data_IF_711000620384
#
_entry.id   IF_711000620384
#
_cell.length_a   1.000
_cell.length_b   1.000
_cell.length_c   1.000
_cell.angle_alpha   90.00
_cell.angle_beta   90.00
_cell.angle_gamma   90.00
#
_symmetry.space_group_name_H-M   'P 1'
#
loop_
_entity.id
_entity.type
_entity.pdbx_description
1 polymer ?
#
# COMPACT_ATOMS: atom_id res chain seq x y z
N UNK A 1 -4.74 -23.92 -18.99
CA UNK A 1 -3.36 -22.78 -19.15
C UNK A 1 -4.45 -20.91 -18.65
N UNK A 2 -5.79 -21.10 -19.22
CA UNK A 2 -6.33 -19.38 -18.76
C UNK A 2 -6.13 -19.68 -17.22
N UNK A 3 -6.73 -20.70 -16.57
CA UNK A 3 -6.45 -20.18 -14.79
C UNK A 3 -5.29 -20.24 -14.09
N UNK A 4 -3.90 -20.62 -14.89
CA UNK A 4 -2.64 -20.73 -14.47
C UNK A 4 -2.15 -18.94 -14.42
N UNK A 5 -3.03 -18.62 -16.14
CA UNK A 5 -2.34 -17.24 -15.86
C UNK A 5 -2.85 -16.60 -15.17
N UNK A 6 -4.68 -16.34 -14.84
CA UNK A 6 -5.55 -15.64 -14.13
C UNK A 6 -5.04 -15.81 -12.60
N UNK A 7 -4.58 -17.37 -12.08
CA UNK A 7 -3.64 -17.41 -11.34
C UNK A 7 -2.52 -16.21 -11.11
N UNK A 8 -1.66 -16.24 -11.67
CA UNK A 8 -0.58 -15.47 -11.72
C UNK A 8 -0.30 -14.07 -11.56
N UNK A 9 -1.64 -14.06 -12.42
CA UNK A 9 -1.92 -11.93 -12.19
C UNK A 9 -2.43 -11.66 -10.96
N UNK A 10 -3.27 -12.72 -10.18
CA UNK A 10 -3.97 -12.31 -9.13
C UNK A 10 -3.27 -12.37 -7.70
N UNK A 11 -1.87 -13.49 -7.99
CA UNK A 11 -0.93 -13.65 -7.12
C UNK A 11 0.23 -12.17 -7.33
N UNK A 12 0.33 -12.20 -8.28
CA UNK A 12 1.70 -10.94 -8.44
C UNK A 12 0.89 -9.54 -8.10
N UNK A 13 -0.64 -9.00 -8.68
CA UNK A 13 -0.93 -7.79 -7.97
C UNK A 13 -1.19 -8.32 -6.54
N UNK A 14 -1.74 -8.85 -5.85
CA UNK A 14 -2.32 -9.25 -4.57
C UNK A 14 -0.65 -9.12 -4.35
N UNK A 15 0.72 -9.65 -3.84
CA UNK A 15 1.68 -9.38 -3.51
C UNK A 15 2.49 -8.33 -3.53
N UNK A 16 2.15 -7.82 -4.78
CA UNK A 16 2.95 -6.39 -4.90
C UNK A 16 1.56 -5.42 -4.33
N UNK A 17 0.77 -5.28 -4.11
CA UNK A 17 -0.18 -4.64 -3.20
C UNK A 17 0.31 -4.69 -1.83
N UNK A 18 0.33 -5.74 -1.08
CA UNK A 18 1.16 -5.86 0.01
C UNK A 18 2.16 -5.70 0.19
N UNK A 19 3.44 -5.89 -0.67
CA UNK A 19 4.67 -5.34 -0.72
C UNK A 19 4.89 -4.05 -0.49
N UNK A 20 3.89 -3.29 -1.90
CA UNK A 20 3.68 -1.95 -1.64
C UNK A 20 3.12 -0.79 -0.06
N UNK A 21 2.25 -1.39 0.05
CA UNK A 21 1.09 -1.14 1.07
C UNK A 21 1.68 -1.44 2.73
N UNK A 22 3.06 -1.84 3.15
CA UNK A 22 3.16 -2.93 4.49
C UNK A 22 2.85 -1.38 5.84
N UNK A 23 2.81 -0.58 5.71
CA UNK A 23 2.17 0.97 6.30
C UNK A 23 0.95 1.23 6.19
N UNK A 24 0.54 0.52 5.05
CA UNK A 24 -1.24 0.81 4.76
C UNK A 24 -2.14 -0.11 4.78
N UNK A 25 -3.35 -0.05 5.28
CA UNK A 25 -4.03 -1.31 5.75
C UNK A 25 -5.10 -1.65 4.55
N UNK A 26 -5.53 -0.60 3.80
CA UNK A 26 -6.57 -0.77 2.54
C UNK A 26 -5.48 -1.57 1.68
N UNK A 27 -4.37 -1.32 1.29
CA UNK A 27 -3.35 -1.92 0.30
C UNK A 27 -3.38 -3.99 0.51
N UNK A 28 -3.03 -3.71 1.56
CA UNK A 28 -2.71 -4.87 2.51
C UNK A 28 -3.72 -5.61 2.84
N UNK A 29 -5.05 -5.54 2.61
CA UNK A 29 -5.95 -6.23 3.10
C UNK A 29 -6.41 -6.07 0.93
N UNK A 30 -6.51 -5.65 0.40
CA UNK A 30 -7.00 -5.60 -0.99
C UNK A 30 -5.86 -6.77 -1.37
N UNK A 31 -4.33 -6.18 -1.48
CA UNK A 31 -3.43 -7.50 -1.66
C UNK A 31 -3.78 -9.14 -1.09
N UNK A 32 -4.33 -9.14 0.04
CA UNK A 32 -5.03 -10.30 0.75
C UNK A 32 -6.13 -10.98 0.07
N UNK A 33 -6.67 -10.28 -0.02
CA UNK A 33 -8.02 -10.62 -0.75
C UNK A 33 -7.96 -11.43 -2.16
N UNK A 34 -6.69 -10.65 -3.08
CA UNK A 34 -6.14 -11.41 -4.83
C UNK A 34 -5.50 -12.52 -4.05
N UNK A 35 -4.80 -12.35 -3.09
CA UNK A 35 -3.70 -13.58 -2.91
C UNK A 35 -4.87 -14.60 -2.60
N UNK A 36 -5.32 -14.55 -2.15
CA UNK A 36 -7.27 -15.66 -1.43
C UNK A 36 -7.61 -16.33 -2.50
N UNK A 37 -7.95 -15.33 -3.55
CA UNK A 37 -8.84 -15.80 -4.87
C UNK A 37 -7.58 -16.45 -5.77
N UNK A 38 -6.30 -15.85 -5.71
CA UNK A 38 -5.54 -16.71 -6.08
C UNK A 38 -5.05 -18.40 -6.00
N UNK A 39 -5.04 -18.33 -4.52
CA UNK A 39 -4.97 -19.64 -3.85
C UNK A 39 -6.71 -20.50 -4.72
N UNK A 40 -7.71 -19.74 -4.42
CA UNK A 40 -9.23 -20.72 -4.80
C UNK A 40 -8.61 -20.94 -6.43
N UNK A 41 -7.95 -20.48 -7.22
CA UNK A 41 -8.08 -20.84 -8.47
C UNK A 41 -7.35 -21.75 -8.56
N UNK A 42 -6.05 -21.79 -7.54
CA UNK A 42 -4.80 -23.05 -7.38
C UNK A 42 -5.48 -23.92 -7.25
N UNK A 43 -6.43 -24.31 -5.94
CA UNK A 43 -7.12 -25.35 -5.70
C UNK A 43 -8.13 -25.78 -6.79
N UNK A 44 -9.07 -24.38 -7.58
CA UNK A 44 -9.85 -25.48 -8.54
C UNK A 44 -8.76 -25.92 -9.35
N UNK A 45 -7.58 -25.68 -9.91
CA UNK A 45 -6.77 -26.37 -10.55
C UNK A 45 -6.39 -27.63 -10.28
N UNK A 46 -6.70 -28.12 -9.14
CA UNK A 46 -6.08 -29.11 -8.86
C UNK A 46 -7.55 -30.19 -8.52
N UNK A 47 -8.57 -29.91 -8.72
CA UNK A 47 -9.77 -30.57 -8.31
C UNK A 47 -9.72 -31.81 -9.12
N UNK A 48 -9.57 -31.66 -10.42
CA UNK A 48 -9.89 -32.65 -11.27
C UNK A 48 -8.79 -33.32 -11.58
N UNK A 49 -7.58 -33.71 -10.73
CA UNK A 49 -6.50 -34.69 -10.35
C UNK A 49 -6.93 -35.16 -9.00
N UNK A 50 -7.82 -34.71 -8.14
CA UNK A 50 -7.32 -35.28 -6.66
C UNK A 50 -8.32 -36.50 -6.14
N UNK A 51 -7.62 -37.38 -5.57
CA UNK A 51 -8.46 -38.33 -5.07
C UNK A 51 -9.62 -37.98 -3.93
N UNK A 52 -9.36 -36.73 -2.95
CA UNK A 52 -10.37 -36.21 -2.35
C UNK A 52 -10.77 -34.97 -2.71
N UNK A 53 -12.15 -35.11 -3.71
CA UNK A 53 -12.34 -33.74 -4.32
C UNK A 53 -13.22 -33.10 -3.67
N UNK A 54 -13.94 -33.31 -2.22
CA UNK A 54 -15.03 -32.45 -1.13
C UNK A 54 -14.36 -32.29 -0.25
N UNK A 55 -13.41 -32.21 0.31
CA UNK A 55 -12.42 -31.61 1.08
C UNK A 55 -11.92 -30.04 0.22
N UNK A 56 -11.13 -30.51 -0.62
CA UNK A 56 -10.84 -29.02 -1.83
C UNK A 56 -11.67 -28.64 -1.98
N UNK A 57 -13.61 -28.78 -2.16
CA UNK A 57 -13.93 -28.14 -2.39
C UNK A 57 -14.35 -27.40 -1.72
N UNK A 58 -14.45 -28.33 -0.29
CA UNK A 58 -14.93 -27.31 0.49
C UNK A 58 -13.75 -25.73 1.51
N UNK A 59 -12.62 -26.38 1.17
CA UNK A 59 -11.25 -25.04 0.68
C UNK A 59 -11.43 -23.60 -0.01
N UNK A 60 -11.78 -24.63 -1.70
CA UNK A 60 -12.06 -23.46 -2.60
C UNK A 60 -13.43 -22.32 -1.89
N UNK A 61 -14.53 -23.21 -1.65
CA UNK A 61 -15.80 -22.78 -1.02
C UNK A 61 -15.24 -21.37 0.15
N UNK A 62 -14.38 -21.96 0.95
CA UNK A 62 -14.15 -20.60 1.85
C UNK A 62 -13.16 -19.81 1.38
N UNK A 63 -11.96 -20.49 0.42
CA UNK A 63 -11.30 -19.74 -0.15
C UNK A 63 -12.00 -17.90 -1.29
N UNK A 64 -12.72 -18.59 -2.21
CA UNK A 64 -13.77 -17.40 -2.63
C UNK A 64 -14.15 -16.98 -1.56
N UNK A 65 -14.64 -16.73 -0.60
CA UNK A 65 -15.48 -15.92 0.15
C UNK A 65 -14.36 -14.83 0.72
N UNK A 66 -13.18 -14.83 0.82
CA UNK A 66 -12.43 -14.34 1.51
C UNK A 66 -12.34 -12.79 0.46
N UNK A 67 -12.12 -12.87 -0.67
CA UNK A 67 -11.60 -11.67 -1.18
C UNK A 67 -12.90 -10.25 -0.96
N UNK A 68 -14.27 -10.65 -1.59
CA UNK A 68 -15.01 -9.94 -0.62
C UNK A 68 -15.14 -8.95 0.74
N UNK A 69 -14.92 -10.02 1.29
CA UNK A 69 -14.25 -10.03 2.83
C UNK A 69 -13.70 -8.82 3.06
N UNK A 70 -12.24 -9.24 2.24
CA UNK A 70 -11.12 -8.92 2.69
C UNK A 70 -11.21 -7.39 1.90
N UNK A 71 -11.89 -7.20 0.46
CA UNK A 71 -12.14 -5.68 0.25
C UNK A 71 -13.18 -4.82 0.90
N UNK A 72 -14.44 -5.58 1.58
CA UNK A 72 -15.31 -5.01 2.49
C UNK A 72 -14.61 -3.91 3.90
N UNK A 73 -13.15 -4.93 4.33
CA UNK A 73 -12.15 -4.57 5.16
C UNK A 73 -10.94 -3.23 4.08
N UNK A 74 -10.89 -3.20 3.30
CA UNK A 74 -9.81 -2.31 2.49
C UNK A 74 -11.01 -1.18 2.26
N UNK A 75 -12.12 -1.56 2.11
CA UNK A 75 -12.81 0.45 1.75
C UNK A 75 -13.40 0.65 3.06
N UNK A 76 -13.27 0.22 3.92
CA UNK A 76 -13.98 0.78 5.39
C UNK A 76 -12.19 1.47 5.97
N UNK A 77 -11.21 0.75 5.30
CA UNK A 77 -9.87 1.61 5.85
C UNK A 77 -9.60 3.00 5.01
N UNK A 78 -9.93 2.73 3.92
CA UNK A 78 -10.03 4.41 2.93
C UNK A 78 -11.05 5.61 3.66
N UNK A 79 -11.96 5.05 4.63
CA UNK A 79 -12.96 5.39 5.25
C UNK A 79 -12.28 6.50 6.26
N UNK A 80 -13.12 7.96 7.28
CA UNK A 80 -12.37 8.38 8.70
C UNK A 80 -12.12 7.01 9.51
N UNK A 81 -10.97 7.36 10.29
CA UNK A 81 -10.96 6.78 11.86
C UNK A 81 -11.97 6.21 12.63
N UNK A 82 -13.27 6.88 12.81
CA UNK A 82 -14.39 6.86 13.29
C UNK A 82 -14.48 5.27 12.70
N UNK A 83 -15.39 4.77 12.03
CA UNK A 83 -15.53 3.59 11.11
C UNK A 83 -14.52 2.75 11.74
N UNK A 84 -13.30 2.52 11.97
CA UNK A 84 -12.49 0.90 12.47
C UNK A 84 -12.84 0.45 13.80
N UNK A 85 -14.02 1.18 14.75
CA UNK A 85 -14.54 0.05 15.38
C UNK A 85 -15.27 -0.60 14.86
N UNK A 86 -16.35 0.27 14.36
CA UNK A 86 -17.31 -0.78 13.49
C UNK A 86 -16.78 -1.88 12.97
N UNK A 87 -15.74 -1.55 12.19
CA UNK A 87 -15.01 -2.74 11.32
C UNK A 87 -14.75 -4.03 12.52
N UNK A 88 -13.90 -3.91 13.80
CA UNK A 88 -13.71 -4.57 14.46
C UNK A 88 -14.72 -5.23 15.51
N UNK A 89 -15.90 -4.92 15.42
CA UNK A 89 -17.13 -5.53 16.67
C UNK A 89 -18.11 -5.58 16.10
N UNK A 90 -18.04 -5.22 14.70
CA UNK A 90 -19.41 -5.98 14.00
C UNK A 90 -18.70 -6.37 12.42
N UNK A 91 -18.15 -6.03 11.93
CA UNK A 91 -17.52 -7.05 10.19
C UNK A 91 -16.71 -8.28 10.89
N UNK A 92 -15.78 -8.06 11.35
CA UNK A 92 -14.80 -9.26 11.55
C UNK A 92 -15.71 -10.24 12.12
N UNK A 93 -16.40 -9.94 13.06
CA UNK A 93 -16.98 -11.33 14.12
C UNK A 93 -17.97 -11.85 13.07
N UNK A 94 -18.71 -11.01 12.28
CA UNK A 94 -19.63 -11.45 11.34
C UNK A 94 -18.87 -12.09 10.04
N UNK A 95 -18.29 -11.85 9.45
CA UNK A 95 -17.46 -12.09 8.32
C UNK A 95 -16.95 -13.56 8.80
N UNK A 96 -16.11 -14.06 10.16
CA UNK A 96 -16.31 -15.30 10.55
C UNK A 96 -17.32 -16.99 10.66
N UNK A 97 -18.17 -16.02 10.18
CA UNK A 97 -19.97 -17.10 9.55
C UNK A 97 -19.30 -17.72 8.72
N UNK A 98 -18.27 -17.33 7.44
CA UNK A 98 -18.05 -17.71 6.36
C UNK A 98 -17.58 -19.62 7.13
N UNK A 99 -17.16 -19.47 7.83
CA UNK A 99 -16.58 -21.23 8.40
C UNK A 99 -17.68 -22.00 8.79
N UNK A 100 -18.75 -21.46 9.05
CA UNK A 100 -20.06 -22.31 9.52
C UNK A 100 -20.09 -24.07 9.12
N UNK A 101 -20.04 -23.44 7.76
CA UNK A 101 -19.98 -25.10 7.09
C UNK A 101 -18.96 -26.02 7.42
N UNK A 102 -18.00 -25.32 7.45
CA UNK A 102 -16.88 -26.52 7.71
C UNK A 102 -17.00 -26.70 9.14
N UNK A 103 -17.61 -25.99 10.20
CA UNK A 103 -17.91 -26.91 11.80
C UNK A 103 -19.05 -27.56 12.10
N UNK A 104 -20.48 -27.41 11.22
CA UNK A 104 -21.71 -27.47 11.24
C UNK A 104 -22.71 -27.98 10.13
N UNK A 105 -22.22 -29.10 10.18
CA UNK A 105 -23.46 -30.05 9.01
C UNK A 105 -24.70 -29.39 9.28
N UNK A 106 -24.82 -29.07 8.74
CA UNK A 106 -27.03 -28.36 8.76
C UNK A 106 -27.12 -27.52 7.59
N UNK A 107 -28.25 -27.86 7.32
CA UNK A 107 -28.87 -26.77 6.28
C UNK A 107 -28.81 -25.55 6.00
N UNK A 108 -28.48 -25.05 7.21
CA UNK A 108 -28.65 -23.48 7.26
C UNK A 108 -27.46 -22.96 7.36
N UNK A 109 -26.23 -23.85 7.57
CA UNK A 109 -24.60 -23.53 7.59
C UNK A 109 -24.29 -22.31 5.96
N UNK A 110 -24.93 -22.84 5.31
CA UNK A 110 -24.94 -21.99 3.62
C UNK A 110 -25.64 -20.88 3.80
N UNK A 111 -26.60 -20.24 4.37
CA UNK A 111 -26.87 -19.35 4.66
C UNK A 111 -26.18 -18.11 6.01
N UNK A 112 -26.01 -18.55 6.40
CA UNK A 112 -24.62 -18.26 7.62
C UNK A 112 -23.17 -17.91 6.87
N UNK A 113 -22.86 -18.69 5.72
CA UNK A 113 -21.90 -18.22 5.10
C UNK A 113 -22.19 -17.11 3.97
N UNK A 114 -23.08 -17.34 3.30
CA UNK A 114 -24.09 -15.90 2.68
C UNK A 114 -24.11 -14.73 3.58
N UNK A 115 -24.73 -14.93 4.82
CA UNK A 115 -24.91 -13.55 5.71
C UNK A 115 -23.23 -12.85 5.76
N UNK A 116 -22.38 -13.83 6.75
CA UNK A 116 -20.90 -13.72 6.50
C UNK A 116 -19.92 -13.00 5.46
N UNK A 117 -20.50 -12.92 3.67
CA UNK A 117 -19.71 -12.16 3.06
C UNK A 117 -20.99 -11.58 2.63
N UNK A 118 -22.30 -11.46 2.28
CA UNK A 118 -22.66 -10.20 1.74
C UNK A 118 -22.90 -9.19 2.81
N UNK A 119 -23.04 -9.40 4.02
CA UNK A 119 -23.74 -8.20 4.91
C UNK A 119 -22.64 -7.17 4.81
N UNK A 120 -21.03 -8.02 5.17
CA UNK A 120 -19.86 -7.13 5.18
C UNK A 120 -19.89 -6.12 4.07
N UNK A 121 -19.85 -6.67 2.76
CA UNK A 121 -20.53 -6.08 1.64
C UNK A 121 -20.84 -5.38 1.31
N UNK A 122 -22.12 -5.40 1.96
CA UNK A 122 -23.30 -4.19 1.63
C UNK A 122 -23.41 -2.83 2.19
N UNK A 123 -22.68 -3.70 3.67
CA UNK A 123 -22.01 -1.87 4.86
C UNK A 123 -20.96 -1.31 4.33
N UNK A 124 -20.07 -2.02 3.56
CA UNK A 124 -19.01 -1.55 3.16
C UNK A 124 -18.70 -0.40 1.63
N UNK A 125 -19.64 -1.16 0.88
CA UNK A 125 -20.28 0.12 -0.26
C UNK A 125 -20.78 0.75 0.18
N UNK A 126 -22.34 0.30 1.06
CA UNK A 126 -23.10 1.62 1.26
C UNK A 126 -22.12 2.69 1.86
N UNK A 127 -21.49 2.46 2.89
CA UNK A 127 -20.50 3.63 3.39
C UNK A 127 -19.65 4.14 2.15
N UNK A 128 -19.32 3.53 1.34
CA UNK A 128 -18.17 3.85 0.35
C UNK A 128 -19.39 5.08 -0.26
N UNK A 129 -20.16 4.78 -0.90
CA UNK A 129 -20.91 5.47 -1.56
C UNK A 129 -21.90 6.64 -0.90
N UNK A 130 -21.76 6.63 0.71
CA UNK A 130 -21.99 7.79 1.33
C UNK A 130 -20.90 9.07 2.17
N UNK A 131 -19.65 8.67 1.06
CA UNK A 131 -18.67 9.22 1.35
C UNK A 131 -18.05 9.49 0.59
N UNK A 132 -18.73 8.83 -0.66
CA UNK A 132 -17.32 9.17 -2.40
C UNK A 132 -16.63 10.42 -2.42
N UNK A 133 -17.13 11.40 -1.88
CA UNK A 133 -16.37 12.80 -2.50
C UNK A 133 -15.36 12.68 -1.29
N UNK A 134 -15.03 12.27 -0.52
CA UNK A 134 -13.76 12.32 -0.24
C UNK A 134 -12.38 11.30 -1.11
N UNK A 135 -13.08 10.74 -2.06
CA UNK A 135 -12.27 9.75 -2.72
C UNK A 135 -11.80 10.50 -4.26
N UNK A 136 -10.51 10.80 -4.76
CA UNK A 136 -9.93 11.62 -5.71
C UNK A 136 -9.00 10.75 -6.00
N UNK A 137 -8.81 11.01 -7.75
CA UNK A 137 -9.20 12.18 -8.29
C UNK A 137 -10.47 11.14 -8.90
N UNK A 138 -11.62 11.97 -9.30
CA UNK A 138 -13.06 11.57 -9.93
C UNK A 138 -13.00 10.27 -10.51
N UNK A 139 -12.11 10.22 -11.90
CA UNK A 139 -11.85 8.60 -12.47
C UNK A 139 -11.80 7.59 -11.83
N UNK A 140 -10.71 7.72 -10.41
CA UNK A 140 -10.39 6.42 -9.09
C UNK A 140 -11.50 6.25 -8.31
N UNK A 141 -12.25 7.23 -8.13
CA UNK A 141 -13.74 6.96 -7.73
C UNK A 141 -15.01 6.45 -8.28
N UNK A 142 -14.89 6.87 -9.62
CA UNK A 142 -16.16 5.84 -10.28
C UNK A 142 -15.51 4.38 -10.58
N UNK A 143 -14.51 4.18 -10.76
CA UNK A 143 -14.10 2.77 -10.89
C UNK A 143 -14.06 2.29 -9.76
N UNK A 144 -13.79 2.63 -8.73
CA UNK A 144 -13.99 1.91 -6.93
C UNK A 144 -15.12 1.64 -6.74
N UNK A 145 -16.54 2.71 -7.29
CA UNK A 145 -17.27 2.81 -6.92
C UNK A 145 -18.21 1.45 -7.72
N UNK A 146 -17.90 1.72 -9.19
CA UNK A 146 -18.63 0.59 -9.90
C UNK A 146 -18.40 -0.57 -9.92
N UNK A 147 -17.07 -0.74 -9.81
CA UNK A 147 -16.16 -2.27 -9.86
C UNK A 147 -16.38 -2.78 -8.20
N UNK A 148 -16.79 -2.38 -7.24
CA UNK A 148 -17.11 -2.58 -6.25
C UNK A 148 -18.63 -3.20 -6.02
N UNK A 149 -19.28 -2.89 -7.17
CA UNK A 149 -20.78 -3.11 -7.31
C UNK A 149 -20.78 -4.38 -8.19
N UNK A 150 -20.04 -4.09 -9.06
CA UNK A 150 -19.88 -5.67 -9.65
C UNK A 150 -19.46 -6.95 -9.08
N UNK A 151 -18.33 -6.57 -8.49
CA UNK A 151 -18.22 -7.57 -7.24
C UNK A 151 -19.00 -8.06 -6.52
N UNK A 152 -19.74 -7.31 -5.14
CA UNK A 152 -21.30 -7.49 -5.26
C UNK A 152 -21.99 -8.25 -5.56
N UNK A 153 -21.86 -8.14 -6.87
CA UNK A 153 -22.81 -8.99 -7.81
C UNK A 153 -22.21 -10.42 -7.90
N UNK A 154 -20.91 -10.30 -8.27
CA UNK A 154 -20.40 -11.43 -8.22
C UNK A 154 -20.54 -12.93 -6.80
N UNK A 155 -20.15 -11.83 -5.81
CA UNK A 155 -19.87 -12.24 -4.75
C UNK A 155 -21.61 -12.88 -4.39
N UNK A 156 -22.62 -12.36 -4.88
CA UNK A 156 -23.90 -13.00 -4.52
C UNK A 156 -24.14 -14.13 -5.31
N UNK A 157 -23.79 -13.75 -6.43
CA UNK A 157 -23.97 -15.25 -7.44
C UNK A 157 -22.96 -16.28 -7.16
N UNK A 158 -21.74 -15.88 -6.38
CA UNK A 158 -20.90 -17.28 -5.88
C UNK A 158 -21.73 -17.61 -4.52
N UNK A 159 -22.51 -16.93 -3.53
CA UNK A 159 -23.08 -17.54 -2.33
C UNK A 159 -24.14 -18.17 -2.94
N UNK A 160 -25.29 -17.29 -3.38
CA UNK A 160 -26.41 -17.83 -3.86
C UNK A 160 -26.20 -19.32 -4.97
N UNK A 161 -26.64 -20.63 -4.87
CA UNK A 161 -26.84 -21.36 -5.89
C UNK A 161 -27.70 -20.96 -6.71
N UNK A 162 -27.33 -20.44 -7.94
CA UNK A 162 -27.49 -20.00 -9.41
C UNK A 162 -27.60 -21.09 -10.35
N UNK A 163 -28.79 -21.39 -11.51
CA UNK A 163 -28.23 -22.28 -12.53
C UNK A 163 -27.96 -21.14 -13.26
N UNK A 164 -28.06 -20.13 -13.24
CA UNK A 164 -28.39 -19.14 -14.68
C UNK A 164 -26.41 -18.96 -15.14
N UNK A 165 -26.00 -18.94 -14.82
CA UNK A 165 -24.50 -19.06 -15.57
C UNK A 165 -23.47 -20.09 -14.57
N UNK A 166 -22.63 -20.29 -15.88
CA UNK A 166 -21.91 -21.51 -15.42
C UNK A 166 -20.82 -20.51 -14.25
N UNK A 167 -20.21 -21.66 -13.21
CA UNK A 167 -19.71 -21.36 -12.11
C UNK A 167 -18.54 -20.85 -12.30
N UNK A 168 -17.78 -21.00 -13.23
CA UNK A 168 -16.20 -20.45 -14.34
C UNK A 168 -16.43 -19.48 -14.70
N UNK A 169 -17.52 -19.00 -14.90
CA UNK A 169 -17.64 -17.32 -15.44
C UNK A 169 -17.73 -16.52 -14.50
N UNK A 170 -18.80 -16.55 -13.45
CA UNK A 170 -18.98 -16.27 -12.23
C UNK A 170 -17.43 -15.91 -11.47
N UNK A 171 -16.51 -17.22 -11.08
CA UNK A 171 -14.93 -16.81 -10.67
C UNK A 171 -14.54 -15.88 -11.73
N UNK A 172 -14.24 -16.27 -12.85
CA UNK A 172 -13.75 -15.16 -13.60
C UNK A 172 -14.16 -13.77 -13.58
N UNK A 173 -15.41 -13.58 -13.66
CA UNK A 173 -15.62 -12.00 -13.50
C UNK A 173 -15.08 -11.73 -11.85
N UNK A 174 -15.31 -12.22 -11.35
CA UNK A 174 -15.07 -11.86 -10.02
C UNK A 174 -12.78 -11.68 -9.72
N UNK A 175 -12.85 -12.51 -10.32
CA UNK A 175 -11.29 -12.38 -10.79
C UNK A 175 -10.75 -10.97 -11.37
N UNK A 176 -11.35 -10.57 -12.28
CA UNK A 176 -11.45 -9.33 -13.29
C UNK A 176 -11.98 -8.12 -12.16
N UNK A 177 -13.14 -8.39 -11.55
CA UNK A 177 -13.38 -7.46 -10.76
C UNK A 177 -12.50 -7.08 -9.51
N UNK A 178 -11.69 -7.83 -9.20
CA UNK A 178 -10.65 -7.85 -7.68
C UNK A 178 -9.41 -7.48 -8.48
N UNK A 179 -8.95 -7.90 -9.83
CA UNK A 179 -7.87 -6.76 -10.51
C UNK A 179 -8.08 -5.26 -10.54
N UNK A 180 -9.20 -5.13 -11.02
CA UNK A 180 -9.49 -3.89 -11.34
C UNK A 180 -9.74 -3.19 -9.87
N UNK A 181 -10.15 -3.50 -8.76
CA UNK A 181 -9.77 -3.00 -7.69
C UNK A 181 -8.44 -3.02 -6.82
N UNK A 182 -7.86 -3.80 -7.11
CA UNK A 182 -6.58 -3.69 -7.09
C UNK A 182 -5.59 -2.54 -7.56
N UNK A 183 -5.80 -2.78 -8.67
CA UNK A 183 -5.66 -1.38 -10.01
C UNK A 183 -6.14 0.21 -9.02
N UNK A 184 -6.75 0.02 -8.85
CA UNK A 184 -8.08 1.08 -8.70
C UNK A 184 -7.51 1.91 -7.44
N UNK A 185 -7.34 1.02 -6.23
CA UNK A 185 -6.52 0.94 -4.57
C UNK A 185 -5.35 1.53 -4.94
N UNK A 186 -4.43 1.15 -5.65
CA UNK A 186 -2.92 1.15 -6.00
C UNK A 186 -2.71 2.53 -6.79
N UNK A 187 -3.55 2.85 -7.76
CA UNK A 187 -3.72 4.53 -8.52
C UNK A 187 -4.30 5.35 -7.28
N UNK A 188 -4.98 5.15 -6.62
CA UNK A 188 -5.91 6.15 -5.45
C UNK A 188 -4.94 6.14 -4.44
N UNK A 189 -3.54 5.41 -3.78
CA UNK A 189 -2.50 5.36 -2.94
C UNK A 189 -1.45 6.09 -4.20
N UNK A 190 -1.33 6.11 -5.09
CA UNK A 190 0.17 7.08 -5.69
C UNK A 190 -0.54 8.18 -6.25
N UNK A 191 -1.73 8.37 -6.55
CA UNK A 191 -2.13 9.55 -7.19
C UNK A 191 -2.28 10.66 -5.27
N UNK A 192 -2.69 10.09 -4.46
CA UNK A 192 -2.49 10.70 -2.91
C UNK A 192 -1.30 10.97 -2.64
N UNK A 193 -0.42 10.04 -2.77
CA UNK A 193 1.61 10.61 -2.53
C UNK A 193 2.40 11.04 -3.68
N UNK A 194 1.67 11.40 -4.55
CA UNK A 194 2.08 12.33 -5.69
C UNK A 194 3.23 11.49 -6.56
N UNK A 195 3.04 10.14 -6.60
CA UNK A 195 3.76 9.05 -7.41
C UNK A 195 2.90 8.72 -8.66
N UNK A 196 3.79 8.28 -9.67
CA UNK A 196 3.34 7.70 -10.72
C UNK A 196 3.40 6.11 -10.80
N UNK A 197 2.32 5.29 -10.91
CA UNK A 197 2.29 3.88 -10.74
C UNK A 197 2.53 3.01 -12.10
N UNK A 198 2.52 3.45 -13.12
CA UNK A 198 2.43 3.15 -14.78
C UNK A 198 3.48 2.36 -14.89
N UNK A 199 4.75 2.83 -14.45
CA UNK A 199 6.13 2.62 -14.80
C UNK A 199 6.67 1.55 -13.69
N UNK A 200 6.36 1.70 -12.70
CA UNK A 200 6.40 0.82 -11.15
C UNK A 200 5.57 -0.55 -12.13
N UNK A 201 4.43 -0.17 -11.66
CA UNK A 201 4.17 -1.64 -12.09
C UNK A 201 4.02 -2.14 -13.11
N UNK A 202 4.06 -1.77 -14.45
CA UNK A 202 4.89 -2.50 -15.57
C UNK A 202 5.92 -2.60 -14.96
N UNK A 203 7.17 -2.34 -15.23
CA UNK A 203 8.48 -3.51 -14.27
C UNK A 203 8.25 -4.54 -13.64
N UNK A 204 7.12 -4.48 -12.40
CA UNK A 204 6.74 -5.41 -11.91
C UNK A 204 6.40 -6.61 -12.48
N UNK A 205 5.26 -5.96 -13.14
CA UNK A 205 4.35 -7.19 -14.12
C UNK A 205 5.34 -7.83 -14.75
N UNK A 206 6.53 -7.29 -15.73
CA UNK A 206 7.31 -8.04 -17.04
C UNK A 206 7.79 -8.73 -16.54
N UNK A 207 9.06 -7.93 -14.79
CA UNK A 207 9.38 -9.31 -14.70
C UNK A 207 9.33 -10.43 -14.12
N UNK A 208 8.20 -9.76 -13.72
CA UNK A 208 7.38 -11.44 -12.58
C UNK A 208 6.87 -12.12 -13.76
N UNK A 209 6.48 -11.96 -15.28
CA UNK A 209 5.86 -12.63 -15.89
C UNK A 209 7.45 -13.32 -16.90
N UNK A 210 8.06 -12.74 -16.78
CA UNK A 210 9.24 -13.26 -17.57
C UNK A 210 9.68 -14.50 -16.59
N UNK A 211 10.04 -14.55 -15.15
CA UNK A 211 10.53 -15.31 -14.39
C UNK A 211 9.50 -16.32 -14.06
N UNK A 212 7.95 -16.32 -14.06
CA UNK A 212 6.92 -17.17 -14.22
C UNK A 212 7.11 -18.17 -14.94
N UNK A 213 6.61 -17.30 -16.73
CA UNK A 213 7.20 -17.70 -18.22
C UNK A 213 8.72 -19.16 -18.03
N UNK A 214 9.59 -18.67 -17.73
CA UNK A 214 10.78 -19.40 -17.42
C UNK A 214 10.43 -20.63 -16.76
N UNK A 215 9.92 -20.91 -15.12
CA UNK A 215 9.84 -21.71 -14.13
C UNK A 215 8.79 -22.68 -14.60
N UNK A 216 7.75 -22.13 -14.89
CA UNK A 216 6.68 -22.35 -15.01
C UNK A 216 6.64 -23.06 -16.50
N UNK A 217 7.08 -22.88 -17.70
CA UNK A 217 7.43 -23.21 -18.87
C UNK A 217 8.11 -24.38 -18.72
N UNK A 218 9.00 -24.66 -18.08
CA UNK A 218 10.16 -25.49 -17.54
C UNK A 218 8.99 -26.84 -17.02
N UNK A 219 8.02 -26.73 -16.23
CA UNK A 219 7.36 -27.70 -15.56
C UNK A 219 5.89 -28.33 -16.81
N UNK A 220 5.59 -27.15 -17.26
CA UNK A 220 4.59 -26.94 -18.51
C UNK A 220 4.98 -27.76 -19.66
N UNK A 221 6.42 -27.46 -20.07
CA UNK A 221 7.30 -28.63 -21.26
C UNK A 221 7.33 -29.87 -20.55
N UNK A 222 7.62 -30.19 -19.41
CA UNK A 222 7.74 -31.66 -18.69
C UNK A 222 6.11 -32.21 -18.78
N UNK A 223 5.35 -31.80 -18.42
CA UNK A 223 4.48 -31.96 -18.69
C UNK A 223 3.37 -32.55 -20.20
N UNK A 224 4.15 -31.76 -21.25
CA UNK A 224 3.67 -31.81 -22.80
C UNK A 224 4.48 -33.11 -23.10
N UNK A 225 5.75 -33.26 -22.65
CA UNK A 225 6.61 -34.85 -22.60
C UNK A 225 6.22 -35.69 -22.12
N UNK A 226 5.37 -35.94 -20.71
CA UNK A 226 4.68 -37.20 -20.54
C UNK A 226 3.44 -37.17 -20.26
N UNK A 227 2.85 -38.27 -19.50
CA UNK A 227 1.55 -38.53 -19.92
C UNK A 227 0.47 -37.66 -19.41
N UNK A 228 0.52 -36.32 -19.15
CA UNK A 228 -0.33 -34.88 -19.46
C UNK A 228 -0.52 -34.44 -18.00
N UNK A 229 -1.08 -33.72 -17.42
CA UNK A 229 -1.46 -33.34 -16.33
C UNK A 229 -1.81 -34.21 -15.12
N UNK A 230 -0.91 -33.91 -14.48
CA UNK A 230 -1.56 -35.49 -12.81
C UNK A 230 -1.77 -33.99 -11.67
N UNK A 231 -1.56 -34.60 -10.34
CA UNK A 231 -1.98 -33.65 -9.81
C UNK A 231 -0.62 -33.18 -9.11
N UNK A 232 0.82 -33.84 -8.92
CA UNK A 232 1.86 -33.87 -8.62
C UNK A 232 2.43 -32.48 -9.63
N UNK A 233 2.39 -32.90 -10.80
CA UNK A 233 2.92 -31.76 -11.93
C UNK A 233 1.82 -30.79 -11.79
N UNK A 234 0.89 -30.53 -11.67
CA UNK A 234 -0.02 -29.23 -11.89
C UNK A 234 0.25 -28.30 -10.14
N UNK A 235 0.58 -28.91 -9.64
CA UNK A 235 0.75 -28.69 -7.77
C UNK A 235 2.69 -27.93 -8.02
N UNK A 236 3.49 -28.56 -9.07
CA UNK A 236 4.32 -28.39 -8.76
C UNK A 236 4.50 -27.52 -9.79
N UNK A 237 3.74 -26.39 -10.60
CA UNK A 237 3.81 -25.89 -11.84
C UNK A 237 2.99 -24.64 -10.87
N UNK A 238 1.94 -24.59 -10.25
CA UNK A 238 1.19 -23.86 -9.36
C UNK A 238 2.39 -23.42 -8.53
N UNK A 239 3.07 -24.24 -7.72
CA UNK A 239 3.96 -23.59 -6.89
C UNK A 239 5.23 -22.85 -7.27
N UNK A 240 6.16 -23.32 -8.24
CA UNK A 240 6.90 -22.83 -8.97
C UNK A 240 6.83 -21.40 -9.45
N UNK A 241 5.52 -21.49 -10.08
CA UNK A 241 5.02 -19.81 -10.55
C UNK A 241 4.86 -19.39 -8.83
N UNK A 242 4.30 -19.49 -8.55
CA UNK A 242 4.20 -19.27 -7.28
C UNK A 242 5.53 -18.53 -6.75
N UNK A 243 6.44 -19.55 -6.11
CA UNK A 243 7.34 -19.11 -5.38
C UNK A 243 8.71 -18.04 -6.45
N UNK A 244 8.47 -18.02 -8.19
CA UNK A 244 8.99 -17.50 -8.67
C UNK A 244 8.44 -16.01 -8.22
N UNK A 245 7.56 -15.96 -8.89
CA UNK A 245 6.27 -14.33 -8.31
C UNK A 245 6.49 -13.60 -6.96
N UNK A 246 6.86 -14.77 -6.22
CA UNK A 246 7.01 -14.39 -4.69
C UNK A 246 8.39 -13.70 -4.16
N UNK A 247 9.13 -14.44 -4.84
CA UNK A 247 10.65 -14.03 -4.71
C UNK A 247 10.77 -12.72 -5.32
N UNK A 248 10.72 -12.38 -6.64
CA UNK A 248 10.57 -11.10 -6.84
C UNK A 248 9.99 -10.20 -6.57
N UNK A 249 8.81 -10.26 -6.29
CA UNK A 249 7.94 -9.24 -5.69
C UNK A 249 8.58 -8.60 -4.06
N UNK A 250 8.80 -9.86 -3.39
CA UNK A 250 9.16 -9.85 -2.50
C UNK A 250 10.32 -9.53 -2.34
N UNK A 251 11.21 -9.10 -3.00
CA UNK A 251 12.87 -9.07 -3.45
C UNK A 251 13.37 -7.99 -2.39
N UNK A 252 12.53 -6.99 -2.03
CA UNK A 252 13.27 -6.03 -0.93
C UNK A 252 12.79 -6.13 0.66
N UNK A 253 11.71 -7.03 1.03
CA UNK A 253 11.59 -6.99 2.49
C UNK A 253 12.94 -8.87 2.80
N UNK A 254 12.91 -9.07 1.29
CA UNK A 254 13.46 -10.60 1.68
C UNK A 254 15.36 -9.90 1.72
N UNK A 255 15.42 -9.20 0.97
CA UNK A 255 16.99 -8.68 1.12
C UNK A 255 17.18 -7.60 2.19
N UNK A 256 16.51 -7.28 2.86
CA UNK A 256 16.15 -6.72 4.00
C UNK A 256 16.17 -7.67 5.15
N UNK A 257 15.75 -9.14 5.46
CA UNK A 257 15.91 -9.62 5.95
C UNK A 257 17.56 -10.61 5.77
N UNK A 258 18.11 -10.41 4.54
CA UNK A 258 19.27 -11.24 4.51
C UNK A 258 20.28 -10.24 5.01
N UNK A 259 20.33 -9.02 4.87
CA UNK A 259 21.12 -7.87 5.00
C UNK A 259 21.07 -7.16 6.64
N UNK A 260 20.18 -8.21 7.34
CA UNK A 260 20.03 -8.12 8.79
C UNK A 260 20.71 -9.54 9.71
N UNK A 261 20.44 -10.01 8.65
CA UNK A 261 21.74 -11.68 9.05
C UNK A 261 23.30 -11.36 8.38
N UNK A 262 23.34 -10.68 7.36
CA UNK A 262 24.86 -10.69 6.80
C UNK A 262 25.55 -9.42 7.38
N UNK A 263 25.03 -8.30 7.55
CA UNK A 263 26.06 -7.31 8.30
C UNK A 263 25.44 -6.89 9.78
N UNK A 264 25.15 -7.93 10.29
CA UNK A 264 24.81 -8.01 12.12
C UNK A 264 25.90 -6.95 12.30
N UNK A 265 27.17 -6.98 12.19
CA UNK A 265 28.15 -6.58 13.16
C UNK A 265 28.20 -4.90 12.26
N UNK A 266 27.85 -4.56 11.23
CA UNK A 266 28.51 -3.17 10.35
C UNK A 266 26.85 -2.59 10.46
N UNK A 267 26.57 -2.00 11.43
CA UNK A 267 25.36 -1.18 11.48
C UNK A 267 24.78 0.01 10.59
N UNK A 268 25.92 0.70 10.24
CA UNK A 268 25.92 1.97 9.13
C UNK A 268 26.38 1.06 7.63
N UNK A 269 26.50 0.44 7.37
CA UNK A 269 26.41 -0.28 6.30
C UNK A 269 25.12 -0.55 5.89
N UNK A 270 24.74 -1.51 6.35
CA UNK A 270 23.25 -1.77 6.43
C UNK A 270 22.44 -0.91 6.50
N UNK A 271 22.28 0.36 6.96
CA UNK A 271 21.85 1.74 7.22
C UNK A 271 22.01 2.54 5.40
N UNK A 272 23.23 2.70 4.90
CA UNK A 272 23.46 3.00 3.80
C UNK A 272 22.66 2.43 2.70
N UNK A 273 22.60 0.40 2.57
CA UNK A 273 22.00 -0.13 2.12
C UNK A 273 20.41 0.05 1.85
N UNK A 274 20.12 0.27 2.78
CA UNK A 274 18.28 0.21 2.81
C UNK A 274 18.03 1.58 2.43
N UNK A 275 18.78 3.05 2.50
CA UNK A 275 18.60 3.80 2.14
C UNK A 275 19.21 4.09 0.51
N UNK A 276 20.27 3.37 0.49
CA UNK A 276 20.02 3.54 -1.60
C UNK A 276 18.98 2.34 -2.38
N UNK A 277 18.65 1.14 -1.67
CA UNK A 277 17.49 0.64 -2.16
C UNK A 277 16.18 1.24 -2.01
N UNK A 278 15.86 1.65 -1.35
CA UNK A 278 14.56 2.79 -1.12
C UNK A 278 14.40 3.80 -2.11
N UNK A 279 16.50 4.25 -2.46
CA UNK A 279 16.00 5.04 -3.88
C UNK A 279 15.71 4.80 -4.84
N UNK A 280 16.81 3.51 -4.84
CA UNK A 280 16.31 2.44 -6.04
C UNK A 280 14.81 2.49 -6.60
N UNK A 281 14.51 1.87 -5.26
CA UNK A 281 12.98 1.29 -5.25
C UNK A 281 11.73 2.18 -5.99
N UNK A 282 12.28 3.71 -5.40
CA UNK A 282 11.56 5.19 -5.65
C UNK A 282 11.60 5.31 -7.54
N UNK A 283 12.56 5.38 -7.83
CA UNK A 283 12.56 5.77 -9.26
C UNK A 283 11.89 5.50 -9.95
N UNK A 284 11.51 4.24 -10.51
CA UNK A 284 9.92 4.09 -11.60
C UNK A 284 8.70 4.64 -11.23
N UNK A 285 8.63 5.04 -9.74
CA UNK A 285 7.31 5.73 -9.43
C UNK A 285 7.18 7.63 -9.32
N UNK A 286 8.92 7.93 -9.78
CA UNK A 286 8.69 9.26 -10.33
C UNK A 286 7.82 10.04 -11.16
N UNK A 287 7.29 10.58 -12.02
CA UNK A 287 6.62 10.98 -12.02
C UNK A 287 7.06 11.93 -13.39
N UNK A 288 7.30 11.61 -14.25
CA UNK A 288 7.99 11.79 -15.57
C UNK A 288 7.86 13.60 -15.59
N UNK A 289 6.26 14.00 -15.26
CA UNK A 289 6.10 15.40 -15.45
C UNK A 289 4.93 15.83 -14.58
N UNK A 290 5.70 16.25 -13.14
CA UNK A 290 5.00 16.86 -12.31
C UNK A 290 4.83 17.65 -12.78
N UNK A 291 3.09 18.29 -13.20
CA UNK A 291 2.96 19.56 -13.15
C UNK A 291 2.63 20.40 -12.21
N UNK A 292 3.49 21.10 -11.73
CA UNK A 292 4.01 22.17 -10.55
C UNK A 292 3.22 23.59 -11.11
N UNK A 293 3.21 23.78 -12.23
CA UNK A 293 2.59 24.87 -12.88
C UNK A 293 1.21 24.24 -12.90
N UNK A 294 0.07 25.09 -12.38
CA UNK A 294 -1.02 25.41 -12.40
C UNK A 294 -1.50 24.74 -10.83
N UNK A 295 -0.47 24.13 -10.53
CA UNK A 295 -1.31 23.62 -8.88
C UNK A 295 -1.99 24.88 -7.93
N UNK A 296 -2.87 24.71 -7.47
CA UNK A 296 -3.36 25.82 -6.67
C UNK A 296 -2.78 25.51 -5.05
N UNK A 297 -2.62 26.39 -4.35
CA UNK A 297 -2.02 26.97 -3.06
C UNK A 297 -2.32 25.79 -2.59
N UNK A 298 -2.83 25.08 -1.97
CA UNK A 298 -3.60 24.30 -1.35
C UNK A 298 -3.09 22.93 -1.36
N UNK A 299 -2.82 22.92 -2.94
CA UNK A 299 -2.32 21.11 -3.42
C UNK A 299 -0.81 21.47 -3.28
N UNK A 300 -0.23 22.17 -3.40
CA UNK A 300 1.12 22.63 -3.03
C UNK A 300 1.34 22.63 -1.49
N UNK A 301 0.85 23.07 -0.94
CA UNK A 301 0.98 23.07 0.88
C UNK A 301 0.27 21.77 1.09
N UNK A 302 -0.28 20.89 0.53
CA UNK A 302 -0.47 19.28 0.53
C UNK A 302 0.68 18.13 0.09
N UNK A 303 1.27 18.73 -1.07
CA UNK A 303 2.43 18.28 -1.10
C UNK A 303 3.93 18.66 -0.20
N UNK A 304 3.76 19.68 0.23
CA UNK A 304 4.60 20.31 1.18
C UNK A 304 4.68 19.84 2.65
N UNK A 305 3.92 19.32 2.98
CA UNK A 305 3.42 18.73 4.48
C UNK A 305 3.78 17.40 4.43
N UNK A 306 3.50 16.68 2.69
CA UNK A 306 3.99 15.35 2.38
C UNK A 306 5.21 15.42 2.70
N UNK A 307 6.26 16.13 1.76
CA UNK A 307 7.89 15.79 1.82
C UNK A 307 8.17 16.05 2.99
N UNK A 308 7.75 17.00 4.21
CA UNK A 308 8.46 17.06 5.94
C UNK A 308 8.07 16.16 5.80
N UNK A 309 6.46 15.13 5.91
CA UNK A 309 6.75 13.98 6.70
C UNK A 309 7.04 12.74 6.10
N UNK A 310 7.97 13.19 5.13
CA UNK A 310 8.84 12.29 4.97
C UNK A 310 10.30 12.47 4.61
N UNK A 311 10.88 13.63 5.25
CA UNK A 311 12.09 13.80 5.67
C UNK A 311 12.73 13.22 5.64
N UNK A 312 12.69 12.36 6.65
CA UNK A 312 13.99 10.92 6.97
C UNK A 312 14.01 10.00 6.06
N UNK A 313 13.14 9.89 4.97
CA UNK A 313 12.64 8.76 4.06
C UNK A 313 13.53 9.17 2.87
N UNK A 314 14.22 9.04 2.27
CA UNK A 314 14.83 9.65 0.85
C UNK A 314 14.70 9.18 -0.16
N UNK A 315 14.05 7.66 -0.13
CA UNK A 315 13.48 7.06 -1.37
C UNK A 315 12.44 7.89 -1.45
N UNK A 316 11.35 8.21 -1.09
CA UNK A 316 10.07 9.02 -0.63
C UNK A 316 10.08 10.45 -1.41
N UNK A 317 11.36 11.06 -0.80
CA UNK A 317 11.94 12.20 -1.37
C UNK A 317 11.92 12.02 -2.92
N UNK A 318 12.86 10.96 -3.09
CA UNK A 318 13.38 10.90 -4.55
C UNK A 318 12.00 10.90 -5.51
N UNK A 319 10.98 10.36 -5.24
CA UNK A 319 9.67 10.50 -5.79
C UNK A 319 8.94 11.73 -6.00
N UNK A 320 8.92 12.73 -4.92
CA UNK A 320 8.55 13.54 -4.26
C UNK A 320 8.07 14.45 -5.44
N UNK A 321 6.65 15.12 -6.06
CA UNK A 321 7.38 16.37 -7.33
C UNK A 321 7.79 17.38 -6.76
N UNK A 322 8.31 17.78 -5.78
CA UNK A 322 8.64 18.37 -5.43
C UNK A 322 10.10 18.83 -5.89
N UNK A 323 10.75 17.57 -6.16
CA UNK A 323 12.40 17.33 -6.53
C UNK A 323 12.45 18.03 -8.66
N UNK A 324 11.16 18.60 -8.54
CA UNK A 324 11.28 18.90 -9.87
C UNK A 324 10.99 20.72 -9.59
N UNK A 325 11.03 21.16 -8.70
CA UNK A 325 11.26 22.77 -8.24
C UNK A 325 12.25 23.45 -9.49
N UNK A 326 11.95 24.64 -9.90
CA UNK A 326 13.18 25.42 -10.46
C UNK A 326 14.32 25.37 -9.68
N UNK A 327 13.86 25.92 -8.71
CA UNK A 327 15.08 26.19 -7.70
C UNK A 327 15.97 25.41 -7.42
N UNK A 328 15.78 24.08 -7.50
CA UNK A 328 16.76 22.47 -7.03
C UNK A 328 17.52 22.74 -8.37
N UNK A 329 17.13 23.14 -9.71
CA UNK A 329 17.73 22.88 -10.86
C UNK A 329 18.99 24.17 -10.29
N UNK A 330 18.73 25.05 -10.44
CA UNK A 330 19.46 26.33 -10.12
C UNK A 330 20.65 26.04 -8.97
N UNK A 331 19.85 25.55 -7.89
CA UNK A 331 21.21 25.46 -6.61
C UNK A 331 22.32 24.29 -7.24
N UNK A 332 21.38 23.35 -7.89
CA UNK A 332 22.11 22.52 -8.31
C UNK A 332 23.66 22.44 -9.26
N UNK A 333 23.28 23.47 -10.35
CA UNK A 333 23.93 24.58 -11.41
C UNK A 333 25.12 24.97 -10.60
N UNK A 334 24.57 25.79 -9.37
CA UNK A 334 25.52 26.26 -8.39
C UNK A 334 26.63 26.32 -7.99
N UNK A 335 25.80 24.96 -7.55
CA UNK A 335 26.99 24.08 -6.74
C UNK A 335 27.56 23.04 -7.48
N UNK A 336 28.09 22.92 -8.78
CA UNK A 336 28.59 21.97 -9.88
C UNK A 336 28.17 20.45 -9.13
N UNK A 337 27.28 20.19 -8.83
CA UNK A 337 26.28 19.05 -8.49
C UNK A 337 25.35 18.12 -9.73
N UNK A 338 25.84 17.10 -9.91
CA UNK A 338 25.25 16.26 -10.92
C UNK A 338 23.35 16.14 -11.06
N UNK A 339 23.22 16.51 -11.80
CA UNK A 339 21.18 16.49 -11.80
C UNK A 339 20.71 15.33 -11.90
N UNK A 340 21.20 14.09 -10.76
CA UNK A 340 20.57 13.32 -10.76
C UNK A 340 19.27 13.36 -9.47
N UNK A 341 18.52 12.05 -10.00
CA UNK A 341 17.43 12.04 -9.25
C UNK A 341 17.76 12.30 -7.48
N UNK A 342 18.72 11.67 -6.89
CA UNK A 342 19.31 11.65 -5.67
C UNK A 342 19.48 12.82 -4.75
N UNK A 343 20.35 13.73 -5.93
CA UNK A 343 21.18 15.31 -5.39
C UNK A 343 19.86 15.94 -5.45
N UNK A 344 18.45 15.84 -6.49
CA UNK A 344 17.69 16.50 -6.33
C UNK A 344 16.85 16.29 -5.05
N UNK A 345 16.74 15.23 -4.91
CA UNK A 345 15.79 14.91 -3.26
C UNK A 345 16.80 15.28 -1.86
N UNK A 346 18.18 15.24 -2.20
CA UNK A 346 19.35 15.75 -0.98
C UNK A 346 18.96 17.46 -1.31
N UNK A 347 19.25 18.17 -2.30
CA UNK A 347 18.17 19.72 -2.27
C UNK A 347 17.27 19.99 -1.86
N UNK A 348 16.18 18.94 -2.22
CA UNK A 348 14.92 19.65 -1.45
C UNK A 348 14.58 18.99 -0.08
N UNK A 349 15.76 17.99 0.30
CA UNK A 349 16.28 18.15 1.91
C UNK A 349 16.22 19.36 2.55
N UNK A 350 17.67 19.85 2.33
CA UNK A 350 17.84 21.00 2.66
C UNK A 350 16.76 22.43 2.59
N UNK A 351 16.39 22.57 1.19
CA UNK A 351 15.41 23.56 0.91
C UNK A 351 14.36 23.38 2.44
N UNK A 352 13.71 22.01 2.76
CA UNK A 352 12.56 21.78 3.57
C UNK A 352 13.36 22.16 5.10
N UNK A 353 14.48 21.92 5.11
CA UNK A 353 15.33 22.05 6.22
C UNK A 353 15.78 23.92 6.41
N UNK A 354 15.90 24.50 5.26
CA UNK A 354 15.86 26.36 5.60
C UNK A 354 14.36 26.70 6.09
N UNK A 355 13.11 26.14 5.03
CA UNK A 355 12.26 26.73 5.44
C UNK A 355 11.71 26.70 7.04
N UNK A 356 12.00 25.13 7.34
CA UNK A 356 11.50 24.90 8.48
C UNK A 356 12.33 26.10 10.12
N UNK A 357 13.97 26.09 9.62
CA UNK A 357 14.34 27.12 10.32
C UNK A 357 14.18 28.45 9.97
N UNK A 358 13.54 28.97 9.30
CA UNK A 358 12.95 30.15 9.26
C UNK A 358 11.85 30.30 9.81
N UNK A 359 11.18 28.85 10.40
CA UNK A 359 10.18 29.57 11.36
C UNK A 359 10.55 29.46 12.59
N UNK A 360 12.02 29.62 12.84
CA UNK A 360 12.35 29.70 14.54
C UNK A 360 12.60 31.39 14.94
N UNK A 361 11.64 31.69 16.02
CA UNK A 361 11.83 32.94 16.09
C UNK A 361 12.78 33.84 16.61
N UNK A 362 13.57 33.38 17.50
CA UNK A 362 14.97 33.93 18.76
C UNK A 362 16.22 32.63 17.91
N UNK A 363 17.39 32.88 18.66
CA UNK A 363 18.26 31.95 18.88
C UNK A 363 18.15 31.45 20.08
N UNK A 364 18.73 30.33 19.85
CA UNK A 364 18.63 28.77 20.91
C UNK A 364 17.63 27.13 20.12
N UNK A 365 17.57 26.28 20.65
CA UNK A 365 17.35 25.20 19.68
C UNK A 365 15.71 24.74 20.01
N UNK A 366 15.29 25.53 21.43
CA UNK A 366 14.02 24.57 21.90
C UNK A 366 13.40 26.05 22.82
N UNK A 367 11.68 26.92 22.40
CA UNK A 367 11.53 27.23 23.53
C UNK A 367 10.17 27.16 23.76
N UNK A 368 9.11 27.22 24.90
CA UNK A 368 7.92 26.63 25.03
C UNK A 368 6.62 27.91 24.99
N UNK A 369 6.98 29.26 24.15
CA UNK A 369 6.14 30.45 24.21
C UNK A 369 5.68 30.01 22.57
N UNK A 370 4.28 30.53 22.26
CA UNK A 370 3.73 30.06 21.21
C UNK A 370 4.43 30.15 20.08
N UNK A 371 5.37 31.31 19.80
CA UNK A 371 5.95 31.90 18.64
C UNK A 371 6.86 30.73 18.08
N UNK A 372 7.50 29.48 19.26
CA UNK A 372 8.12 28.58 19.29
C UNK A 372 7.02 27.09 18.17
N UNK A 373 6.57 27.60 18.60
CA UNK A 373 4.94 26.17 18.07
C UNK A 373 5.15 25.39 16.72
N UNK A 374 5.53 26.47 15.76
CA UNK A 374 5.60 25.74 14.04
C UNK A 374 7.15 25.50 14.18
N UNK A 375 7.84 25.79 14.66
CA UNK A 375 9.57 25.16 14.56
C UNK A 375 9.07 24.00 15.10
N UNK A 376 8.95 23.94 16.24
CA UNK A 376 8.61 22.61 17.68
C UNK A 376 8.15 21.96 16.75
N UNK A 377 6.91 21.80 15.88
CA UNK A 377 6.15 21.18 15.22
C UNK A 377 6.53 20.49 14.50
N UNK A 378 7.41 20.70 13.67
CA UNK A 378 8.45 19.96 12.33
C UNK A 378 9.56 19.64 12.72
N UNK A 379 10.51 20.92 13.57
CA UNK A 379 11.59 20.08 13.59
C UNK A 379 11.61 18.82 14.61
N UNK A 380 11.56 19.14 15.69
CA UNK A 380 11.41 17.93 16.79
C UNK A 380 10.71 16.23 16.01
N UNK A 381 9.32 16.06 15.26
CA UNK A 381 8.98 14.91 14.79
C UNK A 381 9.63 14.83 13.52
N UNK A 382 10.14 15.62 12.51
CA UNK A 382 10.39 15.42 10.96
C UNK A 382 11.54 14.89 10.71
N UNK A 383 12.59 16.37 11.28
CA UNK A 383 13.95 16.51 11.46
C UNK A 383 14.48 15.20 12.25
N UNK A 384 14.81 15.47 13.46
CA UNK A 384 14.98 14.42 14.48
C UNK A 384 14.44 13.28 14.76
N UNK A 385 13.18 12.69 13.86
CA UNK A 385 11.93 11.70 13.95
C UNK A 385 11.39 11.41 15.48
N UNK A 386 11.20 12.62 16.25
CA UNK A 386 10.75 12.48 17.47
C UNK A 386 9.19 11.95 17.34
N UNK A 387 8.70 10.91 18.31
CA UNK A 387 7.75 10.23 18.20
C UNK A 387 6.77 10.91 19.83
N UNK A 388 6.14 11.87 20.19
CA UNK A 388 5.89 12.43 21.55
C UNK A 388 5.36 11.68 22.37
N UNK A 389 4.23 10.98 21.22
CA UNK A 389 2.82 10.10 22.21
C UNK A 389 3.17 8.20 22.10
N UNK A 390 4.13 8.10 21.39
CA UNK A 390 4.66 6.90 21.41
C UNK A 390 5.19 6.19 22.71
N UNK A 391 4.83 4.92 23.07
CA UNK A 391 5.38 4.51 24.61
C UNK A 391 6.24 3.84 24.53
N UNK A 392 7.19 3.73 22.97
CA UNK A 392 8.59 3.25 22.81
C UNK A 392 9.85 4.09 23.13
N UNK A 393 9.31 5.56 22.59
CA UNK A 393 10.53 6.58 22.53
C UNK A 393 10.96 7.07 23.85
N UNK A 394 11.36 5.99 24.93
CA UNK A 394 11.95 6.52 26.05
C UNK A 394 13.47 5.91 25.57
N UNK A 395 14.30 6.76 24.72
CA UNK A 395 15.54 6.71 24.49
C UNK A 395 16.34 7.40 25.51
N UNK A 396 17.16 6.52 26.38
CA UNK A 396 17.88 7.30 27.40
C UNK A 396 19.06 8.19 26.64
N UNK A 397 19.44 7.71 25.17
CA UNK A 397 20.56 8.25 24.33
C UNK A 397 20.16 9.91 24.11
N UNK A 398 19.03 10.38 24.22
CA UNK A 398 18.42 11.83 23.96
C UNK A 398 19.45 13.07 24.08
N UNK A 399 19.51 13.99 23.78
CA UNK A 399 20.12 15.15 24.39
C UNK A 399 19.11 16.06 25.01
N UNK A 400 19.32 16.81 25.65
CA UNK A 400 18.49 17.46 26.99
C UNK A 400 17.77 18.46 26.00
N UNK A 401 18.07 19.06 25.30
CA UNK A 401 16.96 19.66 24.22
C UNK A 401 15.89 18.80 23.93
N UNK A 402 16.26 17.92 23.25
CA UNK A 402 15.46 17.21 22.66
C UNK A 402 14.31 16.65 23.65
N UNK A 403 15.34 15.87 25.11
CA UNK A 403 14.29 15.55 26.27
C UNK A 403 13.29 16.37 26.95
N UNK A 404 13.96 17.88 26.79
CA UNK A 404 12.35 19.06 27.13
C UNK A 404 11.97 18.77 26.21
N UNK A 405 12.03 18.93 24.85
CA UNK A 405 11.13 18.85 23.97
C UNK A 405 9.78 17.52 24.17
N UNK A 406 10.13 16.61 24.01
CA UNK A 406 9.53 15.63 24.05
C UNK A 406 8.60 15.31 25.56
N UNK A 407 9.46 16.03 26.71
CA UNK A 407 8.26 15.98 27.71
C UNK A 407 7.05 17.12 27.83
N UNK A 408 7.44 18.26 26.56
CA UNK A 408 6.52 19.21 26.50
C UNK A 408 5.72 19.33 25.66
N UNK A 409 6.21 18.12 24.93
CA UNK A 409 4.85 18.00 23.92
C UNK A 409 3.86 16.86 24.61
N UNK A 410 4.47 16.05 25.35
CA UNK A 410 3.87 14.79 26.11
C UNK A 410 2.43 15.33 26.84
N UNK A 411 3.32 16.63 28.06
CA UNK A 411 2.33 16.60 29.21
C UNK A 411 1.29 18.39 28.67
N UNK A 412 2.08 19.04 27.47
CA UNK A 412 1.12 20.50 27.53
C UNK A 412 0.85 19.85 26.15
N UNK A 413 1.08 19.34 24.94
CA UNK A 413 0.73 19.63 23.58
C UNK A 413 -0.38 18.67 23.50
N UNK A 414 -1.63 18.50 23.44
CA UNK A 414 -2.28 17.43 22.73
C UNK A 414 -2.11 17.08 21.41
N UNK A 415 -2.19 15.71 21.06
CA UNK A 415 -1.96 15.24 19.86
C UNK A 415 -2.36 16.03 18.53
N UNK A 416 -3.84 16.21 18.76
CA UNK A 416 -4.69 16.78 17.94
C UNK A 416 -4.03 18.44 17.60
N UNK A 417 -3.81 19.38 18.89
CA UNK A 417 -2.79 20.40 18.75
C UNK A 417 -1.48 20.17 17.69
N UNK A 418 -1.06 19.22 18.03
CA UNK A 418 0.20 19.20 17.20
C UNK A 418 0.13 19.11 15.70
N UNK A 419 -0.75 17.90 15.28
CA UNK A 419 -1.40 18.03 13.94
C UNK A 419 -2.11 19.34 13.27
N UNK A 420 -2.64 20.21 14.06
CA UNK A 420 -2.88 21.51 13.25
C UNK A 420 -1.52 22.03 13.30
N UNK A 421 -0.93 22.58 14.34
CA UNK A 421 0.00 23.01 14.15
C UNK A 421 1.01 22.58 12.97
N UNK A 422 1.40 21.28 12.54
CA UNK A 422 1.92 20.61 11.10
C UNK A 422 1.31 21.20 10.39
N UNK A 423 0.40 21.48 10.11
CA UNK A 423 -0.52 21.48 9.39
C UNK A 423 -0.96 23.54 9.06
N UNK A 424 -0.55 24.16 9.35
CA UNK A 424 -0.32 25.48 9.67
C UNK A 424 1.12 25.83 9.46
N UNK A 425 2.16 25.13 9.96
CA UNK A 425 3.20 25.35 9.51
C UNK A 425 3.75 25.36 8.17
N UNK A 426 3.51 23.71 7.95
CA UNK A 426 4.16 23.19 6.36
C UNK A 426 3.18 24.65 5.02
N UNK A 427 2.16 25.02 5.24
CA UNK A 427 1.65 26.65 4.41
C UNK A 427 2.60 27.05 4.65
N UNK A 428 2.89 27.54 5.64
CA UNK A 428 3.81 28.91 5.84
C UNK A 428 5.04 28.44 5.25
N UNK A 429 5.90 27.10 5.07
CA UNK A 429 6.88 26.63 4.75
C UNK A 429 6.71 26.42 3.02
N UNK A 430 5.63 25.90 2.56
CA UNK A 430 4.71 26.17 1.41
C UNK A 430 4.99 27.82 0.65
N UNK A 431 4.53 28.57 1.09
CA UNK A 431 4.23 29.34 0.87
C UNK A 431 6.05 30.81 0.59
N UNK A 432 6.54 30.25 1.49
CA UNK A 432 8.42 30.57 1.17
C UNK A 432 9.16 30.09 0.05
N UNK A 433 8.93 28.26 -0.10
CA UNK A 433 9.26 27.86 -0.95
C UNK A 433 8.79 28.20 -2.61
N UNK A 434 7.75 28.70 -2.64
CA UNK A 434 6.89 29.67 -3.81
C UNK A 434 7.35 30.49 -4.38
N UNK A 435 7.61 31.36 -3.08
CA UNK A 435 8.36 32.84 -2.89
C UNK A 435 9.83 33.04 -3.64
N UNK A 436 10.20 31.51 -3.64
CA UNK A 436 11.92 31.46 -3.94
C UNK A 436 11.85 30.57 -5.51
N UNK A 437 10.62 30.56 -5.49
CA UNK A 437 10.51 30.07 -7.39
C UNK A 437 10.20 31.31 -8.38
N UNK A 438 11.09 31.81 -8.89
CA UNK A 438 10.43 32.58 -9.93
C UNK A 438 9.52 32.26 -10.80
N UNK A 439 8.58 33.04 -11.06
CA UNK A 439 7.29 32.72 -12.29
C UNK A 439 8.28 32.65 -13.64
#
# INVERSE_FOLDING_TARGET
>A
MVSVVAFGVAWWLGLYLVARGSKKPALVRAGLGLVAYAAALAVEALLPHSQSPDVLREVQGVLVCLPPIAWSGAAVALLPHRYRRCRRIGLVPLSLLVLAPVVVDADWAGVLRAVGVLVPLAISLGLLVKHRDRIRPAPVRVTLLVVSMFLALSAVLVVLPTSFLPSWLVVAAMGADLVLLGVGIAAFDAFDEGESIGADMLRSVLTAAVIAAVFGGQVGLAMALSSGATLPLTALLLGSVAAAIAVQVLANPLQALLDRVAFSDAPELRQARVELREAEGALPRRANDPVLDGIDDAEFAKLTRRALGNYGDLGRLVSSPLTMLPGITESLAEKNLPDQPLERANELKRLLLNGIVRLKPNEGDFGTSDEWRYYNALYFPYVLGLRPYSRRDRNDKLDDTTKRALQWFSRTVPERTLYNWQNAAAKLVAAGLRQETPR
#
